data_IF_218892081155
#
_entry.id   IF_218892081155
#
_cell.length_a   1.000
_cell.length_b   1.000
_cell.length_c   1.000
_cell.angle_alpha   90.00
_cell.angle_beta   90.00
_cell.angle_gamma   90.00
#
_symmetry.space_group_name_H-M   'P 1'
#
loop_
_entity.id
_entity.type
_entity.pdbx_description
1 polymer ?
#
# COMPACT_ATOMS: atom_id res chain seq x y z
N UNK A 1 -4.30 -21.20 14.13
CA UNK A 1 -4.24 -19.84 13.26
C UNK A 1 -4.14 -18.67 13.91
N UNK A 2 -3.04 -17.85 13.29
CA UNK A 2 -3.08 -16.44 14.11
C UNK A 2 -3.69 -15.21 13.62
N UNK A 3 -4.81 -14.71 13.80
CA UNK A 3 -5.54 -13.66 13.76
C UNK A 3 -4.62 -12.38 13.63
N UNK A 4 -4.15 -11.63 12.44
CA UNK A 4 -3.77 -10.18 12.57
C UNK A 4 -5.14 -9.19 11.83
N UNK A 5 -4.99 -7.76 12.76
CA UNK A 5 -5.77 -7.05 12.30
C UNK A 5 -4.56 -6.03 11.81
N UNK A 6 -5.30 -5.29 10.93
CA UNK A 6 -4.57 -4.61 10.19
C UNK A 6 -5.38 -2.93 9.70
N UNK A 7 -4.55 -1.77 10.53
CA UNK A 7 -5.39 -0.84 10.95
C UNK A 7 -5.02 0.08 9.67
N UNK A 8 -6.24 0.01 8.68
CA UNK A 8 -6.57 1.28 7.63
C UNK A 8 -5.98 0.58 6.18
N UNK A 9 -7.03 0.48 5.26
CA UNK A 9 -6.49 -0.05 3.84
C UNK A 9 -5.91 0.80 2.77
N UNK A 10 -4.82 1.89 3.41
CA UNK A 10 -4.00 2.09 2.60
C UNK A 10 -2.87 1.43 1.84
N UNK A 11 -1.92 1.80 0.84
CA UNK A 11 -1.21 0.73 0.34
C UNK A 11 -0.23 -0.19 1.12
N UNK A 12 0.08 0.25 2.32
CA UNK A 12 0.85 -0.55 3.09
C UNK A 12 0.02 -1.19 3.82
N UNK A 13 -1.26 -1.16 4.07
CA UNK A 13 -1.84 -2.30 4.70
C UNK A 13 -3.01 -2.83 3.61
N UNK A 14 -2.56 -2.80 2.37
CA UNK A 14 -3.30 -3.43 1.62
C UNK A 14 -2.11 -4.59 1.38
N UNK A 15 -1.16 -3.99 1.21
CA UNK A 15 0.27 -4.39 0.88
C UNK A 15 0.68 -5.66 1.17
N UNK A 16 0.96 -5.50 3.15
CA UNK A 16 0.56 -6.56 4.04
C UNK A 16 -0.11 -7.64 4.22
N UNK A 17 -1.38 -7.03 3.65
CA UNK A 17 -2.97 -7.91 3.60
C UNK A 17 -2.19 -9.39 2.54
N UNK A 18 -1.34 -8.55 1.54
CA UNK A 18 -1.43 -9.38 0.25
C UNK A 18 0.00 -10.62 0.67
N UNK A 19 1.10 -10.16 1.34
CA UNK A 19 1.44 -10.91 1.87
C UNK A 19 1.42 -12.23 2.43
N UNK A 20 0.46 -11.89 3.56
CA UNK A 20 -0.06 -12.79 4.55
C UNK A 20 -1.52 -13.82 3.74
N UNK A 21 -1.68 -13.11 2.75
CA UNK A 21 -3.19 -13.67 2.36
C UNK A 21 -3.36 -15.83 1.94
N UNK A 22 -1.79 -15.83 1.60
CA UNK A 22 -1.53 -17.45 1.04
C UNK A 22 -1.06 -18.30 1.84
N UNK A 23 -0.39 -17.84 3.01
CA UNK A 23 -0.03 -18.34 4.68
C UNK A 23 -1.48 -18.55 5.58
N UNK A 24 -1.59 -19.95 5.27
CA UNK A 24 -3.27 -20.22 5.93
C UNK A 24 -2.66 -20.45 7.79
N UNK A 25 -1.17 -20.32 8.34
CA UNK A 25 -1.06 -19.58 9.80
C UNK A 25 -2.10 -18.87 10.30
N UNK A 26 -2.23 -17.51 9.36
CA UNK A 26 -3.00 -16.75 9.44
C UNK A 26 -4.24 -15.86 8.72
N UNK A 27 -5.07 -15.23 9.80
CA UNK A 27 -6.25 -14.73 9.62
C UNK A 27 -6.18 -13.43 9.45
N UNK A 28 -6.20 -12.63 8.20
CA UNK A 28 -5.65 -11.14 7.89
C UNK A 28 -7.52 -10.72 7.98
N UNK A 29 -7.43 -9.56 8.69
CA UNK A 29 -8.71 -8.42 8.58
C UNK A 29 -8.00 -7.21 8.36
N UNK A 30 -8.14 -6.36 7.59
CA UNK A 30 -7.91 -4.48 7.75
C UNK A 30 -9.57 -4.42 8.04
N UNK A 31 -8.89 -3.25 8.57
CA UNK A 31 -10.08 -2.19 9.45
C UNK A 31 -9.80 -0.96 8.76
N UNK A 32 -10.86 -0.40 8.14
CA UNK A 32 -10.80 0.61 7.53
C UNK A 32 -11.71 1.79 8.01
N UNK A 33 -11.68 3.12 8.16
CA UNK A 33 -12.48 3.98 8.97
C UNK A 33 -13.50 4.77 7.68
N UNK A 34 -13.02 4.44 6.71
CA UNK A 34 -13.85 5.05 5.66
C UNK A 34 -14.94 4.20 4.98
N UNK A 35 -15.59 4.29 4.63
CA UNK A 35 -17.15 4.00 3.55
C UNK A 35 -16.48 3.06 3.10
N UNK A 36 -15.40 3.31 2.39
CA UNK A 36 -14.68 2.90 0.80
C UNK A 36 -13.34 3.48 0.70
N UNK A 37 -12.68 3.01 0.47
CA UNK A 37 -10.85 3.12 -0.22
C UNK A 37 -11.57 4.27 -1.46
N UNK A 38 -10.86 5.06 -1.56
CA UNK A 38 -11.06 6.40 -2.61
C UNK A 38 -9.93 6.17 -3.95
N UNK A 39 -10.08 6.26 -4.94
CA UNK A 39 -9.31 5.58 -5.87
C UNK A 39 -9.35 6.97 -6.75
N UNK A 40 -10.29 8.23 -6.86
CA UNK A 40 -10.75 9.51 -7.36
C UNK A 40 -9.04 10.21 -7.27
N UNK A 41 -8.66 10.16 -5.62
CA UNK A 41 -7.39 11.01 -5.48
C UNK A 41 -6.40 10.78 -6.93
N UNK A 42 -6.02 11.46 -7.31
CA UNK A 42 -5.47 10.99 -8.51
C UNK A 42 -3.84 11.62 -8.96
N UNK A 43 -3.36 11.84 -7.98
CA UNK A 43 -1.61 12.10 -7.54
C UNK A 43 -0.70 11.21 -7.99
N UNK A 44 0.45 11.39 -8.85
CA UNK A 44 1.27 10.49 -8.75
C UNK A 44 2.37 9.97 -7.53
N UNK A 45 2.92 8.69 -8.03
CA UNK A 45 3.77 8.70 -6.52
C UNK A 45 4.84 7.79 -7.41
N UNK A 46 6.01 7.79 -6.78
CA UNK A 46 7.48 7.30 -6.91
C UNK A 46 7.15 6.03 -6.13
N UNK A 47 7.65 4.85 -7.19
CA UNK A 47 8.57 3.83 -6.25
C UNK A 47 10.17 3.40 -6.38
N UNK A 48 10.78 3.10 -5.89
CA UNK A 48 11.99 3.04 -6.07
C UNK A 48 12.09 1.56 -6.04
N UNK A 49 13.20 1.00 -6.74
CA UNK A 49 13.34 -0.31 -6.92
C UNK A 49 13.46 -1.38 -5.75
N UNK A 50 13.79 -0.81 -4.18
CA UNK A 50 13.48 -1.44 -3.57
C UNK A 50 11.93 -2.25 -3.09
N UNK A 51 11.52 -1.19 -3.47
CA UNK A 51 9.62 -1.26 -3.10
C UNK A 51 9.11 -1.92 -4.21
N UNK A 52 9.78 -1.55 -5.82
CA UNK A 52 9.09 -2.51 -6.63
C UNK A 52 9.62 -3.86 -6.39
N UNK A 53 11.02 -4.02 -6.15
CA UNK A 53 11.27 -6.32 -5.56
C UNK A 53 10.44 -6.20 -4.52
N UNK A 54 9.93 -5.55 -3.21
CA UNK A 54 9.12 -5.81 -2.43
C UNK A 54 7.21 -6.26 -3.40
N UNK A 55 6.45 -5.24 -3.98
CA UNK A 55 5.48 -5.68 -4.39
C UNK A 55 5.43 -7.01 -5.99
N UNK A 56 6.72 -7.11 -6.12
CA UNK A 56 6.83 -7.87 -7.22
C UNK A 56 6.90 -9.10 -6.75
N UNK A 57 6.94 -9.17 -5.27
CA UNK A 57 6.46 -10.34 -4.69
C UNK A 57 5.27 -11.04 -4.90
N UNK A 58 4.09 -10.23 -4.73
CA UNK A 58 2.89 -9.87 -5.19
C UNK A 58 1.97 -9.95 -7.08
N UNK A 59 3.38 -9.94 -7.38
CA UNK A 59 3.32 -9.91 -9.05
C UNK A 59 2.80 -8.58 -9.44
N UNK A 60 3.58 -7.63 -9.20
CA UNK A 60 2.96 -6.04 -9.83
C UNK A 60 4.29 -6.04 -10.94
N UNK A 61 4.70 -6.97 -11.18
CA UNK A 61 5.74 -7.15 -12.31
C UNK A 61 4.06 -7.60 -13.35
N UNK A 62 3.29 -8.19 -13.59
CA UNK A 62 1.66 -8.05 -14.55
C UNK A 62 1.15 -7.11 -14.45
N UNK A 63 1.55 -6.12 -14.14
CA UNK A 63 0.69 -4.74 -13.56
C UNK A 63 1.00 -4.37 -15.49
N UNK A 64 0.06 -3.55 -16.02
CA UNK A 64 0.61 -3.00 -17.72
C UNK A 64 1.14 -2.16 -17.99
N UNK A 65 2.23 -2.02 -18.69
CA UNK A 65 3.28 -1.03 -19.33
C UNK A 65 2.39 0.70 -19.64
N UNK A 66 1.20 0.44 -19.91
CA UNK A 66 0.22 1.45 -19.62
C UNK A 66 -0.14 2.23 -18.47
N UNK A 67 0.15 1.70 -17.45
CA UNK A 67 -0.22 1.99 -15.98
C UNK A 67 0.55 2.36 -15.00
N UNK A 68 1.92 2.44 -15.96
CA UNK A 68 3.11 2.76 -15.34
C UNK A 68 4.31 3.49 -16.06
N UNK A 69 4.79 3.95 -15.47
CA UNK A 69 6.27 5.19 -16.31
C UNK A 69 7.47 4.91 -15.89
N UNK A 70 8.66 4.02 -16.34
CA UNK A 70 10.15 4.33 -15.57
C UNK A 70 10.97 5.10 -16.22
N UNK A 71 10.85 6.00 -15.39
CA UNK A 71 12.16 7.44 -15.78
C UNK A 71 13.53 6.97 -15.55
N UNK A 72 14.29 7.34 -16.60
CA UNK A 72 15.99 7.06 -16.11
C UNK A 72 16.38 7.91 -15.77
N UNK A 73 15.68 9.93 -15.66
CA UNK A 73 16.09 10.46 -14.95
C UNK A 73 15.39 11.41 -13.76
N UNK A 74 16.16 12.11 -13.38
CA UNK A 74 15.64 13.29 -12.37
C UNK A 74 16.52 14.35 -13.05
N UNK A 75 15.56 15.79 -13.05
CA UNK A 75 16.29 16.69 -13.21
C UNK A 75 15.69 17.84 -11.76
N UNK A 76 16.53 18.22 -11.45
CA UNK A 76 16.06 19.59 -10.21
C UNK A 76 16.30 20.78 -10.68
N UNK A 77 15.70 21.65 -10.66
CA UNK A 77 15.77 22.97 -11.23
C UNK A 77 15.16 24.05 -10.27
N UNK A 78 15.86 25.28 -10.31
CA UNK A 78 15.32 26.82 -9.57
C UNK A 78 13.90 27.35 -9.70
N UNK A 79 13.21 27.78 -9.15
CA UNK A 79 11.46 28.20 -9.92
C UNK A 79 12.40 29.79 -10.42
N UNK A 80 13.17 30.30 -9.78
CA UNK A 80 13.21 31.49 -10.23
C UNK A 80 15.19 31.69 -10.55
N UNK A 81 16.15 32.32 -11.30
CA UNK A 81 15.82 31.81 -12.90
C UNK A 81 15.62 30.27 -12.44
N UNK A 82 15.15 30.12 -13.77
CA UNK A 82 14.94 28.67 -14.02
C UNK A 82 16.42 28.09 -14.44
N UNK A 83 17.00 27.69 -13.40
CA UNK A 83 18.56 27.30 -13.53
C UNK A 83 18.50 25.40 -12.86
N UNK A 84 19.04 24.87 -13.87
CA UNK A 84 19.45 23.26 -13.43
C UNK A 84 19.98 23.42 -12.11
N UNK A 85 20.26 22.85 -10.97
CA UNK A 85 20.59 22.28 -9.87
C UNK A 85 21.49 21.28 -9.50
N UNK A 86 21.07 20.03 -10.30
CA UNK A 86 21.48 18.77 -10.52
C UNK A 86 20.36 17.75 -11.36
N UNK A 87 20.84 16.96 -11.51
CA UNK A 87 20.95 15.64 -11.75
C UNK A 87 20.64 14.47 -11.06
N UNK A 88 19.94 13.04 -11.09
CA UNK A 88 20.15 12.23 -10.95
C UNK A 88 19.71 10.85 -11.82
N UNK A 89 20.92 10.40 -12.44
CA UNK A 89 20.57 9.18 -13.06
C UNK A 89 20.18 8.13 -12.32
N UNK A 90 18.51 7.67 -12.67
CA UNK A 90 18.28 6.81 -11.98
C UNK A 90 18.23 5.16 -12.54
N UNK A 91 18.75 5.39 -13.92
CA UNK A 91 19.13 3.92 -14.69
C UNK A 91 20.06 3.50 -13.68
N UNK A 92 20.64 3.92 -12.95
CA UNK A 92 21.89 3.39 -12.56
C UNK A 92 21.36 2.17 -11.37
N UNK A 93 20.63 2.48 -11.10
CA UNK A 93 20.18 2.01 -9.86
C UNK A 93 18.65 0.81 -10.38
N UNK A 94 18.51 1.19 -11.37
CA UNK A 94 17.96 -0.10 -12.33
C UNK A 94 18.15 -1.62 -12.22
N UNK A 95 17.49 -2.86 -12.09
CA UNK A 95 17.54 -3.73 -12.56
C UNK A 95 16.86 -4.63 -14.17
N UNK A 96 16.91 -5.64 -14.41
CA UNK A 96 15.97 -5.97 -15.41
C UNK A 96 14.81 -6.32 -15.16
N UNK A 97 14.25 -6.76 -13.42
CA UNK A 97 12.82 -7.03 -13.00
C UNK A 97 12.52 -5.87 -11.74
N UNK A 98 13.85 -4.77 -11.58
CA UNK A 98 13.12 -3.87 -10.94
C UNK A 98 13.62 -2.07 -11.06
N UNK A 99 12.48 -1.56 -11.52
CA UNK A 99 13.06 -0.11 -12.33
C UNK A 99 12.22 0.84 -11.35
N UNK A 100 13.17 1.60 -10.95
CA UNK A 100 12.58 3.04 -10.36
C UNK A 100 11.03 3.04 -11.01
N UNK A 101 9.84 3.20 -10.66
CA UNK A 101 8.70 3.27 -11.61
C UNK A 101 7.89 4.36 -10.97
N UNK A 102 6.98 5.10 -11.53
CA UNK A 102 6.04 6.47 -11.28
C UNK A 102 4.64 5.46 -11.65
N UNK A 103 3.50 6.00 -11.31
CA UNK A 103 2.26 5.67 -11.38
C UNK A 103 1.45 6.52 -10.71
N UNK A 104 -0.26 6.38 -11.49
CA UNK A 104 -0.96 6.99 -10.38
C UNK A 104 -1.15 6.38 -9.00
N UNK A 105 -1.57 6.88 -7.64
CA UNK A 105 -1.42 6.15 -6.88
C UNK A 105 -3.21 5.26 -6.88
N UNK A 106 -3.81 5.62 -7.25
CA UNK A 106 -5.24 5.13 -7.44
C UNK A 106 -5.04 3.82 -8.27
N UNK A 107 -3.75 3.54 -9.13
CA UNK A 107 -3.78 2.32 -9.68
C UNK A 107 -2.98 1.40 -8.93
N UNK A 108 -2.08 1.84 -7.90
CA UNK A 108 -1.35 1.00 -7.05
C UNK A 108 -2.35 0.56 -5.98
N UNK A 109 -3.72 1.21 -5.53
CA UNK A 109 -4.29 1.42 -4.34
C UNK A 109 -5.29 -0.16 -5.27
N UNK A 110 -5.40 0.08 -6.08
CA UNK A 110 -6.60 -1.06 -6.69
C UNK A 110 -6.24 -2.15 -7.23
N UNK A 111 -4.91 -1.98 -7.87
CA UNK A 111 -3.86 -3.45 -8.20
C UNK A 111 -4.07 -4.04 -6.97
N UNK A 112 -3.37 -3.55 -5.79
CA UNK A 112 -3.63 -3.74 -4.52
C UNK A 112 -4.54 -4.28 -3.73
N UNK A 113 -5.80 -3.96 -4.08
CA UNK A 113 -7.50 -4.10 -3.28
C UNK A 113 -7.83 -5.37 -4.05
N UNK A 114 -7.52 -5.09 -5.08
CA UNK A 114 -8.22 -6.40 -6.07
C UNK A 114 -7.45 -8.18 -6.42
N UNK A 115 -6.41 -8.07 -5.95
CA UNK A 115 -5.51 -9.08 -4.83
C UNK A 115 -6.42 -9.83 -4.09
N UNK A 116 -6.93 -9.13 -2.91
CA UNK A 116 -7.97 -9.59 -1.71
C UNK A 116 -9.48 -10.06 -2.03
N UNK A 117 -9.82 -10.46 -1.35
CA UNK A 117 -11.23 -11.34 -1.71
C UNK A 117 -12.06 -10.04 -0.40
N UNK A 118 -12.80 -9.87 -0.83
CA UNK A 118 -13.99 -8.48 -0.36
C UNK A 118 -14.34 -8.59 1.25
N UNK A 119 -14.33 -10.01 1.80
CA UNK A 119 -14.33 -10.47 2.99
C UNK A 119 -13.28 -9.95 4.06
N UNK A 120 -12.05 -9.09 3.76
CA UNK A 120 -10.88 -9.02 4.07
C UNK A 120 -10.72 -7.74 4.72
N UNK A 121 -11.64 -6.87 3.89
CA UNK A 121 -11.73 -5.31 3.95
C UNK A 121 -12.91 -5.08 4.85
N UNK A 122 -13.00 -4.76 5.98
CA UNK A 122 -14.56 -4.47 7.23
C UNK A 122 -14.22 -3.02 6.76
N UNK A 123 -14.93 -2.13 6.07
CA UNK A 123 -15.12 -0.89 6.14
C UNK A 123 -16.03 0.03 7.71
N UNK A 124 -16.26 1.65 7.52
CA UNK A 124 -16.58 1.89 8.86
C UNK A 124 -16.28 1.54 10.21
N UNK A 125 -14.96 0.49 10.40
CA UNK A 125 -14.57 0.26 11.34
C UNK A 125 -13.09 1.26 11.85
N UNK A 126 -13.23 2.68 12.15
CA UNK A 126 -12.30 3.27 12.81
C UNK A 126 -12.46 3.18 14.12
N UNK A 127 -11.05 2.81 14.31
CA UNK A 127 -10.37 2.27 15.91
C UNK A 127 -10.14 3.99 16.79
N UNK A 128 -11.33 3.31 17.90
CA UNK A 128 -11.09 4.20 18.91
C UNK A 128 -9.80 4.14 19.86
N UNK A 129 -9.53 3.04 20.34
CA UNK A 129 -8.81 2.08 21.15
C UNK A 129 -8.16 0.77 21.12
N UNK A 130 -6.90 0.91 21.54
CA UNK A 130 -6.23 -0.48 21.37
C UNK A 130 -5.71 -0.88 22.89
N UNK A 131 -5.85 -1.58 23.05
CA UNK A 131 -5.58 -2.41 24.06
C UNK A 131 -5.18 -3.63 24.59
N UNK A 132 -4.06 -4.19 25.28
CA UNK A 132 -3.56 -5.06 25.43
C UNK A 132 -4.58 -6.30 27.02
N UNK A 133 -4.84 -6.93 26.39
CA UNK A 133 -5.82 -7.50 27.59
C UNK A 133 -5.46 -8.88 27.77
N UNK A 134 -4.74 -10.11 28.69
CA UNK A 134 -4.55 -11.12 29.22
C UNK A 134 -3.57 -11.41 27.82
N UNK A 135 -2.62 -11.30 27.31
CA UNK A 135 -2.45 -11.89 25.88
C UNK A 135 -3.00 -11.93 24.65
N UNK A 136 -4.18 -10.61 24.69
CA UNK A 136 -4.52 -10.33 23.68
C UNK A 136 -4.69 -8.83 23.23
N UNK A 137 -4.65 -9.10 22.06
CA UNK A 137 -5.31 -7.50 21.55
C UNK A 137 -6.30 -7.52 21.65
N UNK A 138 -6.98 -6.21 22.21
CA UNK A 138 -8.34 -5.77 22.23
C UNK A 138 -8.63 -4.19 21.22
N UNK A 139 -9.59 -4.56 20.36
CA UNK A 139 -9.85 -3.39 19.54
C UNK A 139 -11.29 -2.54 20.14
N UNK A 140 -10.94 -1.52 19.89
CA UNK A 140 -12.33 -1.05 20.01
C UNK A 140 -12.55 -0.04 19.23
N UNK A 141 -13.93 0.45 18.38
CA UNK A 141 -14.47 0.73 17.31
C UNK A 141 -15.60 1.83 17.87
N UNK A 142 -15.48 3.34 16.60
CA UNK A 142 -15.62 4.24 16.90
C UNK A 142 -17.65 4.29 16.81
N UNK A 143 -18.16 3.30 16.26
CA UNK A 143 -19.15 2.97 15.42
C UNK A 143 -19.62 1.60 16.01
N UNK A 144 -20.72 1.93 17.34
CA UNK A 144 -20.88 0.74 18.43
C UNK A 144 -20.57 -0.22 19.34
N UNK A 145 -19.17 0.72 19.84
CA UNK A 145 -18.55 -0.11 20.95
C UNK A 145 -18.65 -1.27 20.79
N UNK A 146 -18.17 -1.76 19.54
CA UNK A 146 -17.64 -3.14 19.96
C UNK A 146 -16.56 -3.35 19.73
N UNK A 147 -16.06 -4.44 21.09
CA UNK A 147 -14.81 -4.75 21.26
C UNK A 147 -14.56 -6.06 20.69
N UNK A 148 -13.38 -6.59 19.98
CA UNK A 148 -12.99 -7.85 19.36
C UNK A 148 -11.28 -8.21 19.99
N UNK A 149 -11.48 -8.88 20.23
CA UNK A 149 -9.90 -9.67 20.62
C UNK A 149 -9.26 -10.93 19.67
N UNK A 150 -7.76 -10.51 19.27
CA UNK A 150 -7.05 -10.92 18.40
C UNK A 150 -5.69 -11.47 18.96
#
# INVERSE_FOLDING_TARGET
MKKIAIIGAGISGLFIANLFKENQDYQVTIYEKNTSIDLVEGYGIQLSTNSIKLLNKIGFNTLEDRDRFNPEKIDFYTIKPEKKICDLNISDFNSKDCKYTTLKRSKLVEFLKNKLNDNVIKYNHGIEKIEKKNDQICLTFNENNKAMNF
#
